data_IF_234900347110
#
_entry.id   IF_234900347110
#
_cell.length_a   1.000
_cell.length_b   1.000
_cell.length_c   1.000
_cell.angle_alpha   90.00
_cell.angle_beta   90.00
_cell.angle_gamma   90.00
#
_symmetry.space_group_name_H-M   'P 1'
#
loop_
_entity.id
_entity.type
_entity.pdbx_description
1 polymer ?
#
# COMPACT_ATOMS: atom_id res chain seq x y z
N UNK A 1 3.74 25.58 7.95
CA UNK A 1 3.14 26.30 6.71
C UNK A 1 1.58 25.53 6.85
N UNK A 2 0.51 26.23 6.42
CA UNK A 2 -1.03 25.86 6.92
C UNK A 2 -0.60 25.00 5.76
N UNK A 3 -1.29 24.08 6.60
CA UNK A 3 -1.79 22.20 5.40
C UNK A 3 -2.91 22.57 4.91
N UNK A 4 -2.77 23.05 3.72
CA UNK A 4 -3.92 22.95 3.18
C UNK A 4 -5.13 21.68 2.88
N UNK A 5 -5.92 21.49 3.62
CA UNK A 5 -7.13 20.39 3.78
C UNK A 5 -7.49 20.57 2.15
N UNK A 6 -7.09 19.74 1.00
CA UNK A 6 -7.92 19.81 -0.39
C UNK A 6 -8.49 18.36 0.44
N UNK A 7 -9.57 19.12 0.44
CA UNK A 7 -11.16 18.28 0.31
C UNK A 7 -11.20 17.85 -1.18
N UNK A 8 -10.52 16.62 -1.37
CA UNK A 8 -10.25 15.79 -2.64
C UNK A 8 -11.67 15.38 -2.88
N UNK A 9 -12.20 15.63 -3.76
CA UNK A 9 -13.72 14.97 -3.79
C UNK A 9 -13.80 13.82 -4.74
N UNK A 10 -14.19 12.73 -3.80
CA UNK A 10 -13.53 11.07 -4.70
C UNK A 10 -15.23 10.67 -5.12
N UNK A 11 -14.82 10.28 -6.34
CA UNK A 11 -15.94 10.38 -7.89
C UNK A 11 -15.62 8.69 -8.22
N UNK A 12 -16.65 8.31 -7.99
CA UNK A 12 -16.97 7.27 -9.04
C UNK A 12 -17.44 7.26 -10.49
N UNK A 13 -17.02 6.54 -11.91
CA UNK A 13 -17.41 6.54 -12.85
C UNK A 13 -17.51 4.97 -12.92
N UNK A 14 -18.84 4.96 -13.84
CA UNK A 14 -18.73 3.62 -15.20
C UNK A 14 -19.05 3.88 -16.15
N UNK A 15 -18.79 3.70 -16.99
CA UNK A 15 -18.48 4.07 -19.07
C UNK A 15 -19.93 4.45 -18.79
N UNK A 16 -21.13 4.12 -18.28
CA UNK A 16 -22.17 4.45 -18.36
C UNK A 16 -23.53 5.20 -18.17
N UNK A 17 -22.60 5.19 -16.72
CA UNK A 17 -23.23 6.32 -15.27
C UNK A 17 -22.50 7.42 -15.00
N UNK A 18 -22.57 8.58 -15.30
CA UNK A 18 -21.99 10.20 -14.62
C UNK A 18 -21.30 9.60 -13.30
N UNK A 19 -20.48 10.68 -13.43
CA UNK A 19 -19.44 10.77 -12.00
C UNK A 19 -20.49 10.85 -10.96
N UNK A 20 -20.63 9.86 -10.07
CA UNK A 20 -21.59 9.93 -8.50
C UNK A 20 -20.30 9.99 -7.50
N UNK A 21 -20.53 11.07 -6.44
CA UNK A 21 -19.78 11.07 -4.85
C UNK A 21 -19.65 10.16 -4.02
N UNK A 22 -18.87 9.65 -3.81
CA UNK A 22 -18.65 8.52 -2.96
C UNK A 22 -18.48 8.31 -1.16
N UNK A 23 -19.65 7.60 -1.20
CA UNK A 23 -20.14 8.08 -0.11
C UNK A 23 -19.58 7.25 0.97
N UNK A 24 -19.42 7.81 2.81
CA UNK A 24 -18.78 7.16 3.70
C UNK A 24 -17.40 7.64 3.26
N UNK A 25 -16.91 8.23 2.58
CA UNK A 25 -15.25 8.31 3.26
C UNK A 25 -14.71 9.56 4.15
N UNK A 26 -15.85 10.18 4.76
CA UNK A 26 -15.10 11.01 5.49
C UNK A 26 -15.27 9.98 7.04
N UNK A 27 -16.19 9.05 6.89
CA UNK A 27 -16.49 8.32 8.05
C UNK A 27 -14.78 7.23 8.14
N UNK A 28 -14.40 6.78 7.14
CA UNK A 28 -13.89 6.12 6.89
C UNK A 28 -12.04 6.50 7.10
N UNK A 29 -12.34 8.08 6.35
CA UNK A 29 -11.23 8.85 6.93
C UNK A 29 -10.68 9.27 8.55
N UNK A 30 -11.94 9.22 9.26
CA UNK A 30 -11.58 9.76 10.69
C UNK A 30 -11.31 8.00 11.26
N UNK A 31 -11.81 7.53 10.32
CA UNK A 31 -11.94 5.66 11.47
C UNK A 31 -10.04 5.59 11.01
N UNK A 32 -9.80 5.94 10.14
CA UNK A 32 -7.89 5.00 9.62
C UNK A 32 -7.23 6.71 10.58
N UNK A 33 -7.51 7.76 10.49
CA UNK A 33 -6.33 8.60 11.43
C UNK A 33 -6.70 8.49 12.96
N UNK A 34 -7.73 7.78 13.21
CA UNK A 34 -7.66 7.24 14.85
C UNK A 34 -6.55 5.99 14.79
N UNK A 35 -6.79 4.75 13.77
CA UNK A 35 -6.23 3.81 13.76
C UNK A 35 -4.72 3.56 13.84
N UNK A 36 -4.18 4.47 12.69
CA UNK A 36 -3.14 4.76 12.11
C UNK A 36 -2.38 6.16 12.89
N UNK A 37 -2.94 6.87 13.65
CA UNK A 37 -2.63 7.64 14.36
C UNK A 37 -1.54 8.52 13.40
N UNK A 38 -2.38 8.88 12.16
CA UNK A 38 -1.67 9.51 11.21
C UNK A 38 -2.91 10.45 10.70
N UNK A 39 -2.49 11.44 9.78
CA UNK A 39 -3.56 11.94 9.04
C UNK A 39 -3.98 11.16 7.78
N UNK A 40 -4.90 12.00 7.33
CA UNK A 40 -5.43 10.87 6.18
C UNK A 40 -5.77 11.61 4.91
N UNK A 41 -5.56 11.43 3.06
CA UNK A 41 -5.30 11.49 2.56
C UNK A 41 -6.51 10.68 0.92
N UNK A 42 -7.27 10.62 0.88
CA UNK A 42 -7.93 9.57 0.24
C UNK A 42 -8.48 10.52 -1.14
N UNK A 43 -8.14 9.64 -2.12
CA UNK A 43 -8.17 10.13 -4.05
C UNK A 43 -8.57 9.02 -4.86
N UNK A 44 -9.32 9.44 -5.46
CA UNK A 44 -9.42 8.27 -6.88
C UNK A 44 -8.10 8.10 -7.22
N UNK A 45 -7.90 6.97 -8.33
CA UNK A 45 -6.78 6.00 -8.76
C UNK A 45 -7.01 6.94 -10.47
N UNK A 46 -5.88 7.51 -10.88
CA UNK A 46 -6.05 7.77 -12.02
C UNK A 46 -5.48 6.83 -13.24
N UNK A 47 -5.20 5.43 -12.40
CA UNK A 47 -4.85 4.74 -13.62
C UNK A 47 -5.92 4.13 -14.68
N UNK A 48 -6.73 3.49 -14.02
CA UNK A 48 -8.26 3.23 -14.69
C UNK A 48 -9.64 3.94 -14.98
N UNK A 49 -9.76 4.22 -15.56
CA UNK A 49 -11.12 4.86 -16.32
C UNK A 49 -12.38 4.49 -15.57
N UNK A 50 -12.29 2.69 -15.50
CA UNK A 50 -13.15 2.17 -15.53
C UNK A 50 -13.54 1.72 -14.06
N UNK A 51 -12.57 1.77 -13.29
CA UNK A 51 -12.44 1.01 -11.90
C UNK A 51 -12.50 2.47 -10.66
N UNK A 52 -13.45 1.79 -10.15
CA UNK A 52 -13.73 3.30 -8.59
C UNK A 52 -12.60 2.71 -7.93
N UNK A 53 -11.38 2.99 -8.13
CA UNK A 53 -10.31 2.92 -7.16
C UNK A 53 -9.64 3.93 -6.21
N UNK A 54 -9.42 3.42 -5.17
CA UNK A 54 -9.08 4.92 -4.45
C UNK A 54 -7.17 4.58 -3.92
N UNK A 55 -6.97 5.69 -3.85
CA UNK A 55 -5.72 5.86 -3.02
C UNK A 55 -5.31 6.22 -1.60
N UNK A 56 -4.68 5.69 -1.16
CA UNK A 56 -5.11 6.04 0.74
C UNK A 56 -3.15 6.39 0.66
N UNK A 57 -3.44 7.98 1.49
CA UNK A 57 -2.40 8.16 1.54
C UNK A 57 -2.40 8.65 3.31
N UNK A 58 -1.66 7.84 3.93
CA UNK A 58 -1.17 8.23 5.50
C UNK A 58 -0.27 8.82 5.56
N UNK A 59 0.17 9.94 6.52
CA UNK A 59 0.84 11.00 6.84
C UNK A 59 1.34 10.81 8.67
N UNK A 60 2.28 10.37 8.74
CA UNK A 60 2.26 9.56 10.16
C UNK A 60 3.81 10.40 10.76
N UNK A 61 3.67 10.55 12.07
CA UNK A 61 4.64 11.77 12.51
C UNK A 61 5.36 10.87 13.25
N UNK A 62 5.46 9.21 12.61
CA UNK A 62 6.64 8.66 13.37
C UNK A 62 7.88 7.99 12.27
N UNK A 63 8.90 7.87 12.72
CA UNK A 63 10.09 6.97 12.00
C UNK A 63 9.68 5.68 11.52
N UNK A 64 10.49 5.14 10.72
CA UNK A 64 10.08 3.69 10.31
C UNK A 64 10.12 2.39 11.42
N UNK A 65 11.09 2.88 12.15
CA UNK A 65 11.04 2.04 13.60
C UNK A 65 10.37 2.21 14.38
N UNK A 66 9.78 3.42 14.75
CA UNK A 66 8.87 3.54 15.90
C UNK A 66 7.42 3.06 15.06
N UNK A 67 6.83 3.11 13.99
CA UNK A 67 5.77 2.31 13.52
C UNK A 67 6.10 0.74 13.47
N UNK A 68 6.78 0.09 13.33
CA UNK A 68 7.10 -1.06 13.52
C UNK A 68 7.32 -1.27 14.57
N UNK A 69 7.97 -1.12 15.97
CA UNK A 69 7.60 -1.15 17.15
C UNK A 69 6.34 -1.45 17.33
N UNK A 70 5.24 -0.06 17.12
CA UNK A 70 4.11 0.10 17.75
C UNK A 70 3.31 -1.10 16.96
N UNK A 71 3.68 -1.87 15.70
CA UNK A 71 3.03 -2.87 14.81
C UNK A 71 3.30 -4.01 15.99
N UNK A 72 4.42 -3.91 16.27
CA UNK A 72 5.02 -5.57 17.11
C UNK A 72 4.31 -5.77 18.86
N UNK A 73 4.02 -4.39 19.33
CA UNK A 73 3.54 -4.07 20.78
C UNK A 73 1.70 -4.13 20.39
N UNK A 74 1.34 -4.44 19.03
CA UNK A 74 0.19 -4.63 18.98
C UNK A 74 -0.62 -3.12 18.74
N UNK A 75 -0.31 -2.05 18.72
CA UNK A 75 -0.76 -0.28 19.18
C UNK A 75 -1.12 0.55 17.91
N UNK A 76 -0.61 -0.32 16.60
CA UNK A 76 -0.58 0.69 15.82
C UNK A 76 -1.71 -0.45 14.37
N UNK A 77 -2.25 0.19 14.22
CA UNK A 77 -3.39 -0.61 12.97
C UNK A 77 -3.92 -1.81 13.72
N UNK A 78 -5.04 -2.99 13.19
CA UNK A 78 -5.22 -3.76 13.80
C UNK A 78 -4.49 -4.96 14.72
N UNK A 79 -3.96 -4.37 16.06
CA UNK A 79 -2.70 -5.68 16.47
C UNK A 79 -3.26 -5.58 17.76
N UNK A 80 -5.01 -5.24 18.36
CA UNK A 80 -5.19 -5.79 19.40
C UNK A 80 -5.83 -7.64 19.38
N UNK A 81 -5.74 -7.76 21.28
CA UNK A 81 -6.41 -9.04 20.81
C UNK A 81 -7.82 -9.72 20.73
N UNK A 82 -8.40 -8.34 20.02
CA UNK A 82 -9.95 -8.42 20.45
C UNK A 82 -10.54 -8.61 18.33
N UNK A 83 -9.86 -8.40 17.10
CA UNK A 83 -9.77 -7.69 16.42
C UNK A 83 -9.40 -9.46 15.43
N UNK A 84 -8.19 -9.84 15.82
CA UNK A 84 -7.87 -11.94 15.45
C UNK A 84 -9.16 -12.31 15.35
N UNK A 85 -10.40 -12.11 15.84
CA UNK A 85 -11.00 -13.27 16.06
C UNK A 85 -12.08 -13.26 14.47
N UNK A 86 -12.32 -12.99 13.73
CA UNK A 86 -12.73 -12.81 12.78
C UNK A 86 -12.19 -12.73 11.22
N UNK A 87 -10.61 -12.77 11.46
CA UNK A 87 -10.25 -12.93 10.39
C UNK A 87 -9.67 -11.83 9.09
N UNK A 88 -9.97 -10.99 8.99
CA UNK A 88 -10.08 -9.68 8.16
C UNK A 88 -9.32 -8.81 8.86
N UNK A 89 -8.33 -8.33 8.43
CA UNK A 89 -7.73 -6.73 8.69
C UNK A 89 -8.50 -5.50 8.97
N UNK A 90 -8.21 -4.86 10.17
CA UNK A 90 -9.04 -3.96 9.83
C UNK A 90 -9.36 -2.89 8.65
N UNK A 91 -8.53 -2.65 7.41
CA UNK A 91 -8.77 -1.84 6.37
C UNK A 91 -9.78 -2.68 5.66
N UNK A 92 -9.62 -3.80 5.65
CA UNK A 92 -10.86 -4.74 4.78
C UNK A 92 -12.28 -4.40 5.88
N UNK A 93 -12.16 -4.45 6.91
CA UNK A 93 -13.55 -4.28 7.63
C UNK A 93 -13.82 -2.77 7.03
N UNK A 94 -13.41 -1.82 6.94
CA UNK A 94 -13.62 -0.38 6.88
C UNK A 94 -14.35 -0.84 5.34
N UNK A 95 -13.19 -0.59 4.63
CA UNK A 95 -13.68 -0.65 2.44
C UNK A 95 -14.48 -1.88 2.62
N UNK A 96 -15.16 -2.56 3.16
CA UNK A 96 -16.52 -3.73 3.27
C UNK A 96 -18.22 -2.71 3.57
N UNK A 97 -17.80 -1.56 4.44
CA UNK A 97 -18.94 -1.00 4.90
C UNK A 97 -18.67 0.11 3.63
N UNK A 98 -17.92 0.72 3.00
CA UNK A 98 -17.46 1.31 2.38
C UNK A 98 -18.15 0.98 0.78
N UNK A 99 -17.93 -0.37 0.31
CA UNK A 99 -18.67 -1.02 -0.51
C UNK A 99 -20.04 -1.39 -0.23
N UNK A 100 -20.85 -1.76 0.66
CA UNK A 100 -22.10 -1.87 1.19
C UNK A 100 -22.51 -0.15 0.94
N UNK A 101 -22.12 0.43 1.65
CA UNK A 101 -22.83 2.16 1.09
C UNK A 101 -23.21 2.06 0.09
N UNK A 102 -22.30 2.42 -1.24
CA UNK A 102 -22.05 2.52 -2.76
C UNK A 102 -22.75 1.51 -3.59
N UNK A 103 -22.58 0.29 -2.91
CA UNK A 103 -23.79 -1.02 -3.77
C UNK A 103 -23.01 -0.90 -5.22
N UNK A 104 -21.42 -0.70 -5.13
CA UNK A 104 -20.71 -1.01 -6.40
C UNK A 104 -19.32 -1.62 -6.42
N UNK A 105 -18.28 -1.95 -6.43
CA UNK A 105 -17.31 -2.51 -6.41
C UNK A 105 -16.27 -1.46 -6.20
N UNK A 106 -15.57 -1.14 -5.06
CA UNK A 106 -14.30 -0.05 -4.90
C UNK A 106 -13.24 -0.85 -4.34
N UNK A 107 -11.99 -0.30 -4.77
CA UNK A 107 -10.98 -1.33 -4.46
C UNK A 107 -9.96 -0.05 -3.42
N UNK A 108 -8.65 -0.40 -3.15
CA UNK A 108 -7.85 0.29 -2.62
C UNK A 108 -6.90 0.00 -3.81
N UNK A 109 -6.29 0.84 -5.08
CA UNK A 109 -5.94 0.60 -6.03
C UNK A 109 -3.79 0.88 -5.31
N UNK A 110 -3.78 1.84 -4.31
CA UNK A 110 -2.52 2.02 -3.77
C UNK A 110 -3.02 2.60 -1.81
N UNK A 111 -1.96 2.07 -1.26
CA UNK A 111 -1.86 2.43 0.12
C UNK A 111 -0.52 2.99 0.14
N UNK A 112 0.25 3.82 0.45
CA UNK A 112 1.31 5.09 1.06
C UNK A 112 1.28 5.17 2.54
N UNK A 113 2.25 4.94 2.96
CA UNK A 113 2.50 5.44 4.64
C UNK A 113 3.64 6.44 4.37
N UNK A 114 3.41 7.89 4.63
CA UNK A 114 4.27 8.64 4.67
C UNK A 114 5.25 8.89 5.74
N UNK A 115 5.89 8.44 6.35
CA UNK A 115 6.57 8.53 7.65
C UNK A 115 7.70 9.79 7.68
N UNK A 116 8.25 9.81 8.82
CA UNK A 116 9.30 10.82 8.56
C UNK A 116 10.61 10.39 8.12
N UNK A 117 11.19 9.36 7.88
CA UNK A 117 12.34 8.98 7.09
C UNK A 117 11.75 8.34 6.18
N UNK A 118 11.07 7.68 5.76
CA UNK A 118 10.84 6.43 5.05
C UNK A 118 8.71 7.07 4.31
N UNK A 119 9.03 6.64 3.19
CA UNK A 119 7.68 6.63 2.37
C UNK A 119 7.57 4.71 2.39
N UNK A 120 6.45 4.12 2.73
CA UNK A 120 5.87 2.93 2.43
C UNK A 120 4.87 2.82 1.36
N UNK A 121 4.95 2.80 0.19
CA UNK A 121 4.60 2.61 -1.16
C UNK A 121 3.91 0.68 -1.02
N UNK A 122 2.34 0.93 -1.31
CA UNK A 122 2.14 -0.67 -1.14
C UNK A 122 0.58 -0.53 -2.25
N UNK A 123 1.26 -1.12 -3.54
CA UNK A 123 0.29 -1.33 -5.24
C UNK A 123 -0.50 -2.58 -5.10
N UNK A 124 -1.66 -2.39 -5.45
CA UNK A 124 -2.51 -3.38 -5.90
C UNK A 124 -1.82 -4.46 -6.78
N UNK A 125 -2.33 -5.84 -6.37
CA UNK A 125 -1.68 -7.46 -6.85
C UNK A 125 -3.15 -7.69 -7.46
N UNK A 126 -4.14 -7.33 -6.49
CA UNK A 126 -5.05 -8.61 -6.93
C UNK A 126 -6.91 -7.42 -6.49
N UNK A 127 -8.06 -8.15 -6.93
CA UNK A 127 -8.44 -7.30 -6.13
C UNK A 127 -8.61 -7.37 -4.78
N UNK A 128 -9.01 -6.56 -4.18
CA UNK A 128 -9.00 -6.54 -2.66
C UNK A 128 -7.87 -6.65 -1.67
N UNK A 129 -6.69 -6.91 -2.99
CA UNK A 129 -5.20 -7.30 -1.85
C UNK A 129 -4.82 -6.76 -1.20
N UNK A 130 -4.63 -5.28 -1.29
CA UNK A 130 -3.71 -4.68 -0.84
C UNK A 130 -4.82 -4.72 0.74
N UNK A 131 -6.35 -4.56 0.91
CA UNK A 131 -6.50 -4.29 2.43
C UNK A 131 -6.69 -6.02 2.91
N UNK A 132 -7.08 -6.71 2.46
CA UNK A 132 -6.31 -8.55 2.77
C UNK A 132 -5.25 -8.58 3.29
N UNK A 133 -4.39 -7.89 2.91
CA UNK A 133 -2.79 -8.47 3.25
C UNK A 133 -2.32 -7.41 3.84
N UNK A 134 -2.59 -6.58 4.15
CA UNK A 134 -2.16 -5.16 4.98
C UNK A 134 -1.28 -5.93 6.30
N UNK A 135 -2.10 -6.18 6.80
CA UNK A 135 -1.38 -6.71 8.60
C UNK A 135 -0.16 -7.82 8.61
N UNK A 136 -0.39 -8.53 7.13
CA UNK A 136 0.52 -9.40 6.86
C UNK A 136 1.78 -8.64 6.45
N UNK A 137 1.74 -7.65 5.44
CA UNK A 137 2.49 -6.91 4.61
C UNK A 137 3.44 -6.29 5.90
N UNK A 138 2.68 -5.64 7.21
CA UNK A 138 3.79 -4.67 7.99
C UNK A 138 4.50 -5.44 9.03
N UNK A 139 3.56 -6.88 9.08
CA UNK A 139 4.58 -7.88 9.99
C UNK A 139 5.69 -8.51 9.53
N UNK A 140 5.64 -8.81 8.35
CA UNK A 140 6.56 -8.78 7.80
C UNK A 140 8.00 -8.28 7.60
N UNK A 141 7.76 -6.84 7.30
CA UNK A 141 8.31 -5.45 7.35
C UNK A 141 9.05 -5.12 8.61
N UNK A 142 8.33 -5.70 9.32
CA UNK A 142 8.79 -5.66 10.98
C UNK A 142 10.11 -7.10 10.97
N UNK A 143 10.02 -7.77 10.67
CA UNK A 143 10.69 -8.82 10.45
C UNK A 143 11.94 -8.96 10.00
N UNK A 144 11.62 -8.44 8.99
CA UNK A 144 12.69 -8.15 7.95
C UNK A 144 13.71 -6.71 7.90
N UNK A 145 13.35 -5.56 8.83
CA UNK A 145 13.74 -4.22 9.14
C UNK A 145 15.26 -4.78 8.81
N UNK A 146 15.61 -5.44 10.08
CA UNK A 146 17.21 -5.20 10.30
C UNK A 146 17.62 -5.43 8.68
N UNK A 147 17.32 -6.32 7.96
CA UNK A 147 18.37 -6.84 6.58
C UNK A 147 17.57 -5.41 5.54
N UNK A 148 16.61 -4.97 5.37
CA UNK A 148 16.16 -3.95 4.98
C UNK A 148 17.04 -2.03 5.17
N UNK A 149 17.45 -2.33 6.12
CA UNK A 149 18.41 -1.35 6.61
C UNK A 149 20.16 -1.33 6.48
N UNK A 150 20.81 -0.57 5.72
CA UNK A 150 22.51 -0.58 5.41
C UNK A 150 23.09 -0.40 6.32
N UNK A 151 23.90 -1.41 6.63
CA UNK A 151 24.41 -1.52 8.11
C UNK A 151 23.97 -1.00 9.09
N UNK A 152 22.52 -0.82 9.60
CA UNK A 152 21.96 -0.86 10.43
C UNK A 152 21.81 0.74 10.93
N UNK A 153 21.75 1.36 9.82
CA UNK A 153 21.96 2.73 10.23
C UNK A 153 21.27 3.63 8.77
N UNK A 154 20.97 2.99 7.76
CA UNK A 154 20.46 3.55 6.55
C UNK A 154 19.50 3.03 6.28
N UNK A 155 18.56 3.96 6.96
CA UNK A 155 16.61 3.32 6.40
C UNK A 155 16.81 3.81 4.99
N UNK A 156 15.95 3.32 4.14
CA UNK A 156 15.83 3.40 2.51
C UNK A 156 14.03 4.56 3.19
N UNK A 157 14.79 5.78 1.65
CA UNK A 157 13.72 6.95 1.56
C UNK A 157 12.10 6.46 0.82
N UNK A 158 12.40 5.16 0.27
CA UNK A 158 11.55 4.52 -0.03
C UNK A 158 11.36 3.16 -0.02
N UNK A 159 10.62 2.48 0.20
CA UNK A 159 9.98 1.16 0.49
C UNK A 159 8.55 0.95 -0.85
N UNK A 160 9.18 -0.10 -1.75
CA UNK A 160 7.86 -0.22 -2.84
C UNK A 160 7.50 -2.03 -3.04
N UNK A 161 6.12 -1.92 -2.57
CA UNK A 161 5.54 -3.21 -2.55
C UNK A 161 4.57 -3.46 -3.43
N UNK A 162 4.62 -4.84 -4.11
CA UNK A 162 5.44 -5.42 -4.72
C UNK A 162 6.25 -5.02 -5.97
N UNK A 163 7.57 -5.36 -6.32
CA UNK A 163 8.08 -5.55 -7.28
C UNK A 163 8.19 -7.00 -8.08
N UNK A 164 7.96 -6.70 -9.09
CA UNK A 164 7.96 -8.25 -10.39
C UNK A 164 9.09 -8.12 -11.45
N UNK A 165 9.23 -9.59 -11.50
CA UNK A 165 10.34 -9.46 -12.80
C UNK A 165 9.39 -9.13 -14.05
N UNK A 166 10.51 -8.94 -15.13
CA UNK A 166 10.28 -9.22 -16.44
C UNK A 166 9.98 -10.34 -17.15
N UNK A 167 8.97 -11.32 -17.24
CA UNK A 167 9.45 -12.49 -18.26
C UNK A 167 9.34 -12.62 -19.58
N UNK A 168 10.27 -12.83 -20.07
CA UNK A 168 10.20 -12.33 -21.64
C UNK A 168 9.32 -13.71 -22.20
N UNK A 169 7.91 -13.08 -22.94
CA UNK A 169 7.56 -14.42 -23.29
C UNK A 169 7.34 -14.39 -24.98
N UNK A 170 7.67 -15.13 -26.08
CA UNK A 170 7.78 -15.41 -27.17
C UNK A 170 6.95 -14.95 -28.19
N UNK A 171 5.82 -14.18 -27.74
CA UNK A 171 4.52 -13.93 -28.82
C UNK A 171 4.08 -12.77 -27.82
N UNK A 172 4.31 -11.50 -28.56
CA UNK A 172 3.22 -9.96 -28.87
C UNK A 172 2.89 -9.64 -27.43
N UNK A 173 3.20 -8.10 -27.44
CA UNK A 173 3.45 -6.95 -26.90
C UNK A 173 2.75 -7.27 -25.44
N UNK A 174 4.50 -6.96 -25.07
CA UNK A 174 4.29 -6.59 -22.75
C UNK A 174 2.61 -5.90 -22.77
N UNK A 175 2.40 -6.30 -21.24
CA UNK A 175 1.95 -5.02 -20.63
C UNK A 175 1.48 -6.10 -19.63
N UNK A 176 1.67 -6.62 -18.25
CA UNK A 176 1.24 -7.01 -17.18
C UNK A 176 2.48 -6.22 -16.04
N UNK A 177 1.64 -5.31 -15.37
CA UNK A 177 2.40 -4.64 -14.02
C UNK A 177 0.73 -5.16 -13.32
N UNK A 178 0.86 -6.71 -12.84
CA UNK A 178 -0.49 -7.48 -12.63
C UNK A 178 -0.37 -8.83 -12.48
N UNK A 179 -0.52 -9.61 -12.00
CA UNK A 179 -0.36 -11.18 -11.82
C UNK A 179 -1.40 -11.53 -12.60
N UNK A 180 -0.87 -12.35 -13.75
CA UNK A 180 -1.16 -13.21 -14.54
C UNK A 180 -2.29 -14.28 -13.96
N UNK A 181 -2.22 -14.64 -12.60
CA UNK A 181 -2.45 -15.68 -11.92
C UNK A 181 -3.30 -14.52 -10.52
N UNK A 182 -4.09 -14.44 -9.42
CA UNK A 182 -4.23 -14.46 -8.35
C UNK A 182 -3.19 -14.85 -7.55
N UNK A 183 -2.07 -14.83 -7.39
CA UNK A 183 -0.76 -15.37 -6.19
C UNK A 183 -1.02 -14.49 -5.42
N UNK A 184 -1.81 -14.33 -4.36
CA UNK A 184 -1.85 -13.79 -2.77
C UNK A 184 -0.20 -13.66 -2.54
N UNK A 185 0.92 -14.69 -2.38
CA UNK A 185 1.99 -14.64 -2.43
C UNK A 185 2.67 -13.26 -3.69
N UNK A 186 2.36 -12.69 -4.26
CA UNK A 186 3.02 -11.65 -5.24
C UNK A 186 3.39 -10.70 -4.04
N UNK A 187 3.22 -10.31 -2.92
CA UNK A 187 3.91 -9.22 -2.07
C UNK A 187 5.08 -9.60 -1.48
N UNK A 188 5.01 -11.22 -1.35
CA UNK A 188 6.10 -12.01 -0.57
C UNK A 188 7.37 -12.16 -1.32
N UNK A 189 7.27 -11.79 -2.83
CA UNK A 189 8.78 -12.20 -3.88
C UNK A 189 9.96 -10.97 -3.42
N UNK A 190 9.45 -9.98 -3.79
CA UNK A 190 10.05 -8.88 -4.20
C UNK A 190 9.96 -7.34 -3.63
N UNK A 191 10.78 -6.57 -2.82
CA UNK A 191 10.72 -4.76 -2.91
C UNK A 191 11.40 -4.25 -2.94
N UNK A 192 11.29 -2.79 -3.90
CA UNK A 192 11.97 -2.34 -4.24
C UNK A 192 12.81 -1.28 -2.96
N UNK A 193 13.76 -0.75 -3.11
CA UNK A 193 14.33 0.24 -2.05
C UNK A 193 14.81 1.22 -2.46
N UNK A 194 15.02 2.33 -2.12
CA UNK A 194 15.54 3.29 -2.59
C UNK A 194 15.99 3.74 -1.64
N UNK A 195 17.49 4.85 -1.75
CA UNK A 195 17.98 5.38 -1.33
C UNK A 195 18.50 6.10 -1.03
N UNK A 196 18.33 7.16 -0.47
CA UNK A 196 18.99 8.71 -0.53
C UNK A 196 20.76 8.70 -1.38
N UNK A 197 21.60 7.51 -0.94
CA UNK A 197 22.88 7.66 -1.46
C UNK A 197 22.93 6.97 -2.97
N UNK A 198 22.14 6.61 -3.18
CA UNK A 198 22.11 5.44 -4.72
C UNK A 198 20.99 5.91 -5.44
N UNK A 199 22.13 6.38 -7.01
CA UNK A 199 21.32 6.57 -8.12
C UNK A 199 20.52 5.45 -8.79
N UNK A 200 20.26 4.10 -8.46
CA UNK A 200 19.22 3.53 -9.05
C UNK A 200 18.69 2.95 -7.43
N UNK A 201 17.52 2.12 -7.91
CA UNK A 201 16.61 1.49 -7.00
C UNK A 201 17.17 0.26 -7.13
N UNK A 202 17.33 -0.36 -5.71
CA UNK A 202 18.05 -1.97 -5.30
C UNK A 202 16.67 -2.86 -5.26
N UNK A 203 16.89 -4.07 -5.45
CA UNK A 203 15.56 -4.96 -4.95
C UNK A 203 16.25 -5.58 -3.79
N UNK A 204 14.98 -6.23 -2.85
CA UNK A 204 15.08 -7.05 -1.58
C UNK A 204 14.10 -7.93 -2.02
N UNK A 205 15.16 -9.35 -2.28
CA UNK A 205 14.60 -10.05 -1.78
C UNK A 205 14.06 -11.17 -0.63
N UNK A 206 12.78 -11.21 -0.32
CA UNK A 206 12.78 -11.47 0.75
C UNK A 206 12.59 -12.78 1.43
N UNK A 207 13.25 -14.12 0.57
CA UNK A 207 12.95 -15.42 0.71
C UNK A 207 15.09 -15.77 1.35
N UNK A 208 15.43 -14.63 0.23
CA UNK A 208 17.10 -14.74 0.59
C UNK A 208 17.56 -13.53 1.69
N UNK A 209 16.44 -12.96 1.96
CA UNK A 209 16.87 -11.63 2.52
C UNK A 209 18.06 -11.02 2.43
N UNK A 210 18.30 -10.42 1.30
CA UNK A 210 19.03 -10.11 0.50
C UNK A 210 18.79 -9.16 0.03
N UNK A 211 19.53 -7.96 -0.53
CA UNK A 211 19.44 -6.72 -1.47
C UNK A 211 20.43 -6.98 -2.76
N UNK A 212 19.50 -7.00 -3.91
CA UNK A 212 20.54 -7.67 -5.36
C UNK A 212 20.20 -6.22 -5.59
N UNK A 213 20.93 -6.40 -6.67
CA UNK A 213 21.22 -5.00 -8.00
C UNK A 213 20.36 -5.31 -9.03
N UNK A 214 19.50 -4.96 -9.40
CA UNK A 214 18.32 -5.02 -10.58
C UNK A 214 17.90 -4.02 -11.75
N UNK A 215 17.59 -3.80 -12.55
CA UNK A 215 16.87 -2.67 -13.18
C UNK A 215 15.45 -2.76 -12.66
N UNK A 216 15.45 -1.41 -12.03
CA UNK A 216 13.82 -1.46 -11.71
C UNK A 216 13.35 -0.41 -12.43
N UNK A 217 12.74 -0.86 -13.81
CA UNK A 217 11.94 -0.21 -14.53
C UNK A 217 10.57 0.46 -13.78
N UNK A 218 10.47 1.02 -13.51
CA UNK A 218 9.26 2.17 -13.50
C UNK A 218 8.13 2.10 -14.25
N UNK A 219 7.00 1.47 -14.43
CA UNK A 219 6.63 1.68 -16.08
C UNK A 219 5.71 2.77 -15.76
N UNK A 220 6.48 3.85 -16.66
CA UNK A 220 5.01 5.26 -16.71
C UNK A 220 3.68 4.65 -16.88
N UNK A 221 3.29 5.34 -15.48
CA UNK A 221 1.49 5.39 -16.00
C UNK A 221 0.92 6.21 -17.43
#
# INVERSE_FOLDING_TARGET
MPHRQRNTKVYFSSCKEGKKEALGLTSLKNRLEKDYFSNIEISNSTVCCEENNLVIELFCPLNLHEVLYHIQQGTWGSHGPHWVNNGLTLLNHHMQEIRALNGTFIDVEELSFQLKDCTIVIKKIAPESVEHQLDTILSVLAENYVYLTRHMSMTPMEIFIPVYEEVESENAMLRFVGPNQIDEKGYYNYWGLYFESDEEALIYDLKSKSIIRGDLNLLNQ
#
